data_IF_736745865943
#
_entry.id   IF_736745865943
#
_cell.length_a   1.000
_cell.length_b   1.000
_cell.length_c   1.000
_cell.angle_alpha   90.00
_cell.angle_beta   90.00
_cell.angle_gamma   90.00
#
_symmetry.space_group_name_H-M   'P 1'
#
loop_
_entity.id
_entity.type
_entity.pdbx_description
1 polymer ?
#
# COMPACT_ATOMS: atom_id res chain seq x y z
N UNK A 1 25.37 60.23 -42.63
CA UNK A 1 26.02 60.83 -41.46
C UNK A 1 26.06 59.97 -40.35
N UNK A 2 26.37 59.22 -39.81
CA UNK A 2 27.01 58.54 -38.60
C UNK A 2 27.78 59.04 -38.20
N UNK A 3 27.75 59.20 -36.78
CA UNK A 3 28.57 59.11 -35.30
C UNK A 3 27.40 58.92 -34.13
N UNK A 4 27.31 58.02 -33.32
CA UNK A 4 28.02 56.95 -33.00
C UNK A 4 29.46 57.34 -32.03
N UNK A 5 28.69 57.32 -30.57
CA UNK A 5 29.80 56.67 -29.26
C UNK A 5 30.06 57.67 -27.76
N UNK A 6 30.56 56.73 -27.01
CA UNK A 6 31.03 57.64 -25.62
C UNK A 6 31.09 59.10 -25.09
N UNK A 7 30.67 58.75 -23.47
CA UNK A 7 31.66 58.20 -22.52
C UNK A 7 30.52 58.17 -21.10
N UNK A 8 30.76 57.13 -20.48
CA UNK A 8 32.01 56.30 -19.42
C UNK A 8 32.32 57.34 -18.88
N UNK A 9 31.91 58.22 -17.69
CA UNK A 9 32.58 58.31 -16.83
C UNK A 9 32.52 57.73 -15.81
N UNK A 10 33.72 56.29 -15.46
CA UNK A 10 34.23 56.61 -14.05
C UNK A 10 33.40 56.59 -12.59
N UNK A 11 33.69 55.37 -12.42
CA UNK A 11 34.42 55.61 -11.08
C UNK A 11 34.10 56.12 -9.80
N UNK A 12 33.51 55.70 -8.60
CA UNK A 12 33.98 54.92 -7.69
C UNK A 12 33.38 54.49 -6.36
N UNK A 13 33.48 53.03 -6.03
CA UNK A 13 33.52 52.99 -4.68
C UNK A 13 32.18 53.53 -3.50
N UNK A 14 31.52 52.37 -2.81
CA UNK A 14 30.98 52.49 -2.26
C UNK A 14 30.67 50.70 -2.09
N UNK A 15 31.53 49.91 -1.78
CA UNK A 15 31.32 48.39 -1.26
C UNK A 15 31.20 47.96 0.33
N UNK A 16 29.71 48.07 1.07
CA UNK A 16 29.63 47.12 1.87
C UNK A 16 28.11 46.03 1.44
N UNK A 17 28.14 44.93 1.30
CA UNK A 17 28.24 43.95 1.81
C UNK A 17 27.34 43.49 2.84
N UNK A 18 26.01 43.45 2.61
CA UNK A 18 25.27 42.04 3.17
C UNK A 18 24.26 41.90 2.19
N UNK A 19 23.95 40.91 1.64
CA UNK A 19 23.98 39.42 2.09
C UNK A 19 22.74 39.22 1.31
N UNK A 20 22.74 38.29 0.63
CA UNK A 20 21.14 37.10 -0.23
C UNK A 20 20.38 36.27 0.83
N UNK A 21 19.08 36.18 0.29
CA UNK A 21 18.74 34.84 0.98
C UNK A 21 17.43 34.83 -0.12
N UNK A 22 16.88 34.16 -1.04
CA UNK A 22 15.41 33.81 -1.60
C UNK A 22 14.84 32.83 -0.02
N UNK A 23 14.00 33.81 0.49
CA UNK A 23 12.92 32.59 1.12
C UNK A 23 12.17 32.36 0.44
N UNK A 24 12.44 31.03 -0.56
CA UNK A 24 10.78 29.98 -0.71
C UNK A 24 10.55 29.27 0.52
N UNK A 25 8.74 29.58 0.46
CA UNK A 25 8.14 29.03 1.49
C UNK A 25 8.71 27.47 1.16
N UNK A 26 9.13 26.75 2.11
CA UNK A 26 8.99 25.08 2.07
C UNK A 26 7.93 24.30 3.07
N UNK A 27 6.59 23.63 2.70
CA UNK A 27 5.40 23.12 3.45
C UNK A 27 6.70 22.71 4.67
N UNK A 28 5.60 23.58 5.56
CA UNK A 28 6.28 23.00 7.06
C UNK A 28 5.59 21.24 6.94
N UNK A 29 7.26 20.46 6.90
CA UNK A 29 7.02 19.10 7.47
C UNK A 29 6.30 19.43 9.38
N UNK A 30 5.19 18.18 9.50
CA UNK A 30 4.48 18.13 10.47
C UNK A 30 6.01 17.09 11.34
N UNK A 31 5.52 17.58 12.91
CA UNK A 31 6.70 17.16 13.93
C UNK A 31 6.08 15.55 14.02
N UNK A 32 6.70 14.35 14.23
CA UNK A 32 5.82 13.12 14.77
C UNK A 32 5.62 12.96 15.93
N UNK A 33 5.09 13.84 17.06
CA UNK A 33 4.59 13.81 18.20
C UNK A 33 2.79 13.92 17.98
N UNK A 34 2.38 14.92 17.11
CA UNK A 34 1.55 15.63 16.56
C UNK A 34 0.34 14.69 16.19
N UNK A 35 0.98 13.31 15.39
CA UNK A 35 0.06 12.33 14.99
C UNK A 35 0.40 11.36 16.55
N UNK A 36 0.74 10.80 17.42
CA UNK A 36 0.39 10.60 18.51
C UNK A 36 -0.81 10.43 19.24
N UNK A 37 -1.05 11.89 19.79
CA UNK A 37 -1.79 12.38 20.24
C UNK A 37 -3.45 12.05 19.43
N UNK A 38 -3.31 12.32 17.93
CA UNK A 38 -4.38 12.23 17.46
C UNK A 38 -4.93 10.73 16.94
N UNK A 39 -3.81 9.75 16.90
CA UNK A 39 -4.17 8.54 16.86
C UNK A 39 -4.34 7.74 18.19
N UNK A 40 -4.39 8.86 19.67
CA UNK A 40 -4.61 8.22 21.43
C UNK A 40 -6.10 8.46 21.00
N UNK A 41 -6.72 9.88 20.88
CA UNK A 41 -7.83 10.33 20.99
C UNK A 41 -8.95 9.44 20.09
N UNK A 42 -8.70 9.18 18.85
CA UNK A 42 -9.33 8.16 17.85
C UNK A 42 -9.51 6.99 18.24
N UNK A 43 -9.00 6.59 19.75
CA UNK A 43 -9.03 4.90 20.48
C UNK A 43 -10.10 4.95 21.48
N UNK A 44 -9.99 6.11 22.27
CA UNK A 44 -11.07 6.24 23.43
C UNK A 44 -12.25 6.63 22.98
N UNK A 45 -12.46 6.95 21.54
CA UNK A 45 -13.97 7.15 21.23
C UNK A 45 -14.91 5.47 20.48
N UNK A 46 -14.35 4.47 20.69
CA UNK A 46 -15.05 3.29 19.99
C UNK A 46 -15.44 2.11 20.51
N UNK A 47 -15.43 2.61 21.76
CA UNK A 47 -15.97 1.95 22.85
C UNK A 47 -17.37 1.88 23.26
N UNK A 48 -18.22 1.78 22.10
CA UNK A 48 -19.71 1.78 22.45
C UNK A 48 -20.05 0.74 21.55
N UNK A 49 -20.67 -0.21 21.56
CA UNK A 49 -21.50 -1.28 20.42
C UNK A 49 -20.96 -2.03 19.84
N UNK A 50 -20.31 -3.69 20.82
CA UNK A 50 -19.74 -5.04 20.37
C UNK A 50 -21.22 -5.21 20.75
N UNK A 51 -22.34 -5.16 20.05
CA UNK A 51 -23.28 -5.87 19.70
C UNK A 51 -23.50 -7.17 19.38
N UNK A 52 -22.81 -7.94 20.70
CA UNK A 52 -23.13 -9.98 20.72
C UNK A 52 -24.54 -9.49 19.63
N UNK A 53 -24.28 -9.95 18.47
CA UNK A 53 -24.97 -10.54 17.24
C UNK A 53 -24.99 -12.20 17.90
N UNK A 54 -25.93 -12.54 18.65
CA UNK A 54 -26.20 -13.91 18.58
C UNK A 54 -26.31 -14.80 17.05
N UNK A 55 -25.26 -14.96 16.44
CA UNK A 55 -25.28 -15.77 15.09
C UNK A 55 -26.45 -16.95 15.63
N UNK A 56 -27.15 -16.87 14.91
CA UNK A 56 -28.44 -18.38 14.82
C UNK A 56 -27.65 -19.30 14.20
N UNK A 57 -27.46 -20.62 15.17
CA UNK A 57 -26.68 -21.38 15.20
C UNK A 57 -26.93 -22.60 13.57
N UNK A 58 -26.64 -21.67 12.53
CA UNK A 58 -27.05 -22.26 11.05
C UNK A 58 -26.49 -23.70 11.37
N UNK A 59 -27.20 -24.78 11.05
CA UNK A 59 -26.18 -26.34 11.50
C UNK A 59 -25.42 -26.37 10.12
N UNK A 60 -24.73 -26.34 10.43
CA UNK A 60 -23.77 -27.17 8.21
C UNK A 60 -24.60 -28.89 8.37
N UNK A 61 -24.52 -28.92 6.32
CA UNK A 61 -25.04 -29.73 6.23
C UNK A 61 -24.43 -31.06 6.57
N UNK A 62 -24.71 -32.33 6.35
CA UNK A 62 -24.31 -33.29 7.22
C UNK A 62 -23.88 -34.18 6.15
N UNK A 63 -22.54 -34.42 6.13
CA UNK A 63 -21.67 -35.39 5.11
C UNK A 63 -20.69 -36.32 5.74
N UNK A 64 -20.51 -37.30 5.14
CA UNK A 64 -19.84 -38.87 5.56
C UNK A 64 -18.35 -38.02 5.39
N UNK A 65 -17.59 -38.67 6.30
CA UNK A 65 -16.20 -38.79 6.77
C UNK A 65 -15.14 -38.76 5.49
N UNK A 66 -15.39 -39.39 4.44
CA UNK A 66 -14.84 -39.85 3.31
C UNK A 66 -15.08 -38.43 2.07
N UNK A 67 -17.05 -37.63 2.39
CA UNK A 67 -16.72 -36.77 1.47
C UNK A 67 -16.24 -35.67 2.24
N UNK A 68 -15.99 -35.52 3.33
CA UNK A 68 -15.13 -34.39 4.14
C UNK A 68 -13.71 -34.28 3.68
N UNK A 69 -13.45 -35.70 3.61
CA UNK A 69 -11.69 -35.70 3.35
C UNK A 69 -11.82 -35.59 1.97
N UNK A 70 -12.54 -35.36 1.02
CA UNK A 70 -12.38 -35.28 -0.44
C UNK A 70 -12.44 -33.62 -0.53
N UNK A 71 -13.15 -32.87 -0.34
CA UNK A 71 -13.13 -31.66 -0.01
C UNK A 71 -12.28 -30.78 1.14
N UNK A 72 -11.87 -31.50 2.06
CA UNK A 72 -10.36 -30.46 2.54
C UNK A 72 -9.44 -30.66 1.66
N UNK A 73 -9.43 -32.01 0.55
CA UNK A 73 -8.11 -32.66 -0.16
C UNK A 73 -8.42 -31.31 -1.40
N UNK A 74 -9.37 -31.05 -1.76
CA UNK A 74 -9.50 -29.98 -3.05
C UNK A 74 -9.15 -28.83 -2.67
N UNK A 75 -10.10 -28.45 -1.52
CA UNK A 75 -9.46 -27.44 -0.44
C UNK A 75 -8.03 -26.79 -0.91
N UNK A 76 -7.17 -27.97 -0.04
CA UNK A 76 -5.90 -27.71 0.16
C UNK A 76 -5.07 -27.40 -1.02
N UNK A 77 -5.16 -28.48 -2.62
CA UNK A 77 -4.54 -28.23 -3.45
C UNK A 77 -4.88 -26.86 -4.45
N UNK A 78 -6.02 -26.45 -4.20
CA UNK A 78 -6.21 -24.43 -4.59
C UNK A 78 -5.91 -23.65 -4.27
N UNK A 79 -4.28 -23.66 -4.43
CA UNK A 79 -3.35 -22.88 -3.56
C UNK A 79 -2.48 -22.47 -4.93
N UNK A 80 -2.34 -20.64 -4.58
CA UNK A 80 -1.13 -20.20 -5.29
C UNK A 80 0.19 -20.73 -5.63
N UNK A 81 0.71 -20.82 -6.75
CA UNK A 81 2.18 -21.33 -6.56
C UNK A 81 2.97 -20.53 -6.00
N UNK A 82 4.10 -21.41 -4.93
CA UNK A 82 5.12 -20.38 -3.89
C UNK A 82 6.55 -19.62 -4.87
N UNK A 83 6.17 -18.40 -4.45
CA UNK A 83 7.51 -17.39 -4.85
C UNK A 83 8.72 -17.90 -5.49
N UNK A 84 9.48 -18.75 -4.28
CA UNK A 84 10.26 -19.43 -4.90
C UNK A 84 10.69 -20.40 -5.62
N UNK A 85 9.38 -20.88 -6.17
CA UNK A 85 9.36 -22.02 -7.37
C UNK A 85 9.59 -21.44 -8.84
N UNK A 86 9.45 -19.69 -8.18
CA UNK A 86 8.92 -19.47 -9.67
C UNK A 86 10.94 -18.63 -10.15
N UNK A 87 11.48 -18.35 -9.27
CA UNK A 87 12.71 -18.42 -8.98
C UNK A 87 13.70 -19.16 -9.30
N UNK A 88 13.06 -20.26 -9.46
CA UNK A 88 14.12 -21.37 -10.06
C UNK A 88 14.36 -21.53 -11.10
N UNK A 89 15.81 -21.69 -11.67
CA UNK A 89 16.66 -21.86 -13.06
C UNK A 89 15.62 -23.15 -13.62
N UNK A 90 15.60 -23.00 -15.15
CA UNK A 90 15.31 -24.18 -15.79
C UNK A 90 13.44 -24.47 -15.86
N UNK A 91 12.89 -23.87 -14.55
CA UNK A 91 11.54 -23.66 -14.37
C UNK A 91 10.71 -23.32 -15.44
N UNK A 92 9.65 -23.82 -16.17
CA UNK A 92 8.46 -23.11 -17.48
C UNK A 92 6.93 -22.97 -16.70
N UNK A 93 6.80 -23.59 -15.44
CA UNK A 93 6.14 -22.83 -14.81
C UNK A 93 5.70 -21.96 -14.02
N UNK A 94 4.37 -21.12 -14.38
CA UNK A 94 4.33 -19.49 -14.13
C UNK A 94 2.95 -19.68 -12.75
N UNK A 95 1.86 -20.38 -13.07
CA UNK A 95 0.68 -20.61 -12.45
C UNK A 95 0.45 -21.68 -12.34
N UNK A 96 -0.66 -21.95 -11.55
CA UNK A 96 -1.81 -23.10 -11.25
C UNK A 96 -2.62 -23.29 -12.21
N UNK A 97 -2.55 -24.40 -13.27
CA UNK A 97 -3.09 -24.84 -14.05
C UNK A 97 -4.29 -25.34 -13.56
N UNK A 98 -4.18 -25.91 -12.66
CA UNK A 98 -5.54 -26.85 -11.90
C UNK A 98 -6.34 -26.35 -10.96
N UNK A 99 -5.86 -25.18 -10.61
CA UNK A 99 -6.14 -23.93 -9.64
C UNK A 99 -8.24 -23.91 -10.31
N UNK A 100 -8.96 -23.82 -9.31
CA UNK A 100 -9.96 -24.16 -9.26
C UNK A 100 -11.15 -22.81 -8.70
N UNK A 101 -11.68 -22.31 -9.65
CA UNK A 101 -13.26 -21.66 -9.01
C UNK A 101 -14.67 -21.97 -8.75
N UNK A 102 -14.97 -22.17 -7.40
CA UNK A 102 -16.01 -22.82 -6.82
C UNK A 102 -17.46 -22.64 -7.64
N UNK A 103 -17.39 -20.92 -8.47
CA UNK A 103 -18.87 -20.86 -9.16
C UNK A 103 -18.54 -21.14 -10.54
N UNK A 104 -17.06 -21.60 -11.34
CA UNK A 104 -17.07 -21.37 -12.29
C UNK A 104 -16.90 -22.86 -13.05
N UNK A 105 -16.59 -23.93 -12.13
CA UNK A 105 -16.63 -25.23 -11.61
C UNK A 105 -17.03 -26.20 -10.96
N UNK A 106 -18.02 -27.12 -10.62
CA UNK A 106 -18.34 -27.72 -10.25
C UNK A 106 -17.34 -28.87 -9.59
N UNK A 107 -17.22 -30.14 -8.27
CA UNK A 107 -16.47 -31.09 -8.12
C UNK A 107 -17.14 -32.59 -8.27
N UNK A 108 -18.36 -32.22 -8.46
CA UNK A 108 -18.69 -33.99 -9.17
C UNK A 108 -18.54 -34.52 -7.85
N UNK A 109 -18.78 -34.80 -6.11
CA UNK A 109 -18.38 -35.23 -4.82
C UNK A 109 -19.54 -35.21 -4.22
#
# INVERSE_FOLDING_TARGET
MLRNFKAFAHKFIMLASTGAILSSGLPRQERPDDTQKKIETACVQRSAGISNERQAIKMPSQKSFRTKQKLAKAQKQNRPIPQWIRLRTGNTIRYNAKRRHWRKTRLGI
#
